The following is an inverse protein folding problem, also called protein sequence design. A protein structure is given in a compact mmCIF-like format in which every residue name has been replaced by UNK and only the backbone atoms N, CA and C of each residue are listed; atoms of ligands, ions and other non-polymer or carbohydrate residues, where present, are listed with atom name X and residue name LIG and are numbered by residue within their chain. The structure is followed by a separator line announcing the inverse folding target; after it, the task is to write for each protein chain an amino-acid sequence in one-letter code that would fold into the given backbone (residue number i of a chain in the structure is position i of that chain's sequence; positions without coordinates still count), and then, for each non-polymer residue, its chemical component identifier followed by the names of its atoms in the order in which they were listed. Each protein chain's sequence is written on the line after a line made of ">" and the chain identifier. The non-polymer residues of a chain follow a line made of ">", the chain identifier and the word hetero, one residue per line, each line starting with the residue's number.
data_IF_037365695054
#
_entry.id   IF_037365695054
#
_cell.length_a   1.000
_cell.length_b   1.000
_cell.length_c   1.000
_cell.angle_alpha   90.00
_cell.angle_beta   90.00
_cell.angle_gamma   90.00
#
_symmetry.space_group_name_H-M   'P 1'
#
loop_
_entity.id
_entity.type
_entity.pdbx_description
1 polymer ?
#
# COMPACT_ATOMS: atom_id res chain seq x y z
N UNK A 1 -11.22 6.17 15.89
CA UNK A 1 -10.10 5.16 15.65
C UNK A 1 -9.17 6.34 15.02
N UNK A 2 -8.12 5.91 16.07
CA UNK A 2 -6.27 6.99 15.94
C UNK A 2 -5.79 6.39 14.92
N UNK A 3 -4.70 7.20 14.56
CA UNK A 3 -3.53 6.66 13.18
C UNK A 3 -3.13 5.09 13.85
N UNK A 4 -2.89 5.43 14.95
CA UNK A 4 -2.03 4.23 15.55
C UNK A 4 -2.93 2.59 15.41
N UNK A 5 -4.22 2.66 15.52
CA UNK A 5 -5.11 1.90 15.77
C UNK A 5 -5.41 0.98 13.87
N UNK A 6 -5.55 2.11 13.03
CA UNK A 6 -5.38 1.60 11.70
C UNK A 6 -4.22 1.43 10.84
N UNK A 7 -3.11 1.60 11.98
CA UNK A 7 -1.84 0.82 11.32
C UNK A 7 -2.10 -0.56 11.69
N UNK A 8 -2.34 -1.03 12.64
CA UNK A 8 -2.75 -2.29 12.70
C UNK A 8 -3.06 -3.42 12.42
N UNK A 9 -4.64 -2.40 11.73
CA UNK A 9 -5.82 -3.27 11.08
C UNK A 9 -4.53 -3.42 9.53
N UNK A 10 -4.36 -2.13 8.96
CA UNK A 10 -3.95 -2.71 7.66
C UNK A 10 -2.86 -3.95 7.79
N UNK A 11 -1.73 -3.93 8.67
CA UNK A 11 -1.12 -5.02 8.54
C UNK A 11 -2.41 -6.19 9.18
N UNK A 12 -3.48 -5.98 9.73
CA UNK A 12 -4.13 -7.46 9.64
C UNK A 12 -4.53 -8.08 8.56
N UNK A 13 -5.12 -6.87 7.47
CA UNK A 13 -5.56 -6.77 6.09
C UNK A 13 -4.27 -7.89 5.37
N UNK A 14 -2.65 -7.39 5.63
CA UNK A 14 -1.53 -8.46 4.79
C UNK A 14 -1.19 -9.24 5.15
N UNK A 15 -2.12 -10.18 6.22
CA UNK A 15 -1.81 -10.95 6.72
C UNK A 15 -2.89 -12.08 5.82
N UNK A 16 -3.39 -11.50 4.68
CA UNK A 16 -4.43 -12.43 4.32
C UNK A 16 -4.58 -12.53 2.39
N UNK A 17 -3.37 -12.33 2.37
CA UNK A 17 -2.64 -12.14 0.54
C UNK A 17 -1.38 -12.87 0.74
N UNK A 18 -1.03 -14.35 0.46
CA UNK A 18 0.08 -15.10 -0.10
C UNK A 18 -0.03 -14.64 -1.58
N UNK A 19 1.91 -13.82 -1.68
CA UNK A 19 2.05 -14.07 -3.05
C UNK A 19 3.33 -15.39 -3.36
N UNK A 20 2.93 -16.08 -4.38
CA UNK A 20 3.81 -16.79 -4.33
C UNK A 20 3.61 -18.29 -4.78
N UNK A 21 4.67 -18.42 -6.13
CA UNK A 21 4.81 -19.92 -6.70
C UNK A 21 3.22 -20.59 -7.30
N UNK A 22 2.66 -20.27 -8.08
CA UNK A 22 1.96 -21.52 -8.94
C UNK A 22 1.05 -22.39 -7.88
N UNK A 23 0.96 -22.31 -6.83
CA UNK A 23 -0.32 -22.91 -6.28
C UNK A 23 -1.69 -22.08 -6.15
N UNK A 24 -3.14 -22.79 -6.87
CA UNK A 24 -3.56 -21.87 -6.25
C UNK A 24 -3.96 -21.37 -4.98
N UNK A 25 -4.41 -20.36 -4.49
CA UNK A 25 -4.67 -19.60 -3.59
C UNK A 25 -6.14 -19.93 -2.83
N UNK A 26 -6.51 -20.08 -1.96
CA UNK A 26 -7.48 -20.36 -1.02
C UNK A 26 -7.93 -18.96 -1.28
N UNK A 27 -9.50 -19.55 -1.29
CA UNK A 27 -10.19 -18.18 -1.52
C UNK A 27 -10.22 -17.48 -0.32
N UNK A 28 -9.96 -16.11 -0.38
CA UNK A 28 -10.01 -15.16 0.91
C UNK A 28 -11.00 -14.66 1.85
N UNK A 29 -11.52 -14.88 2.46
CA UNK A 29 -12.44 -14.93 3.71
C UNK A 29 -13.28 -13.86 2.86
N UNK A 30 -14.38 -13.94 2.67
CA UNK A 30 -15.36 -12.98 2.92
C UNK A 30 -14.32 -11.72 4.29
N UNK A 31 -14.87 -10.38 4.06
CA UNK A 31 -15.01 -9.15 5.12
C UNK A 31 -16.05 -9.58 5.92
N UNK A 32 -16.26 -9.45 7.11
CA UNK A 32 -16.96 -9.72 8.18
C UNK A 32 -17.90 -8.38 8.24
N UNK A 33 -19.32 -8.71 8.27
CA UNK A 33 -20.38 -7.66 7.38
C UNK A 33 -20.51 -6.71 8.52
N UNK A 34 -20.55 -5.24 8.26
CA UNK A 34 -20.36 -4.49 9.12
C UNK A 34 -18.89 -3.50 9.25
N UNK A 35 -17.70 -4.48 8.27
CA UNK A 35 -16.52 -3.88 8.60
C UNK A 35 -16.78 -3.05 6.97
N UNK A 36 -16.40 -1.77 7.08
CA UNK A 36 -16.33 -0.56 6.03
C UNK A 36 -15.03 -0.69 5.86
N UNK A 37 -13.99 -1.46 4.98
CA UNK A 37 -12.72 -1.01 4.71
C UNK A 37 -12.36 0.20 4.03
N UNK A 38 -12.52 1.20 4.42
CA UNK A 38 -12.43 2.23 3.80
C UNK A 38 -10.90 2.24 2.72
N UNK A 39 -10.69 1.79 1.55
CA UNK A 39 -9.51 2.22 0.56
C UNK A 39 -8.94 3.60 0.73
N UNK A 40 -7.49 3.86 0.33
CA UNK A 40 -7.11 4.89 -0.26
C UNK A 40 -7.82 5.07 -1.37
N UNK A 41 -8.44 6.59 -1.57
CA UNK A 41 -8.54 7.35 -2.55
C UNK A 41 -7.94 7.55 -3.33
N UNK A 42 -8.16 6.90 -4.56
CA UNK A 42 -6.80 6.45 -6.01
C UNK A 42 -8.10 6.84 -6.62
N UNK A 43 -8.22 8.00 -7.59
CA UNK A 43 -8.92 8.79 -9.07
C UNK A 43 -8.58 7.83 -9.71
N UNK A 44 -9.45 6.90 -10.16
CA UNK A 44 -9.51 5.85 -11.58
C UNK A 44 -8.99 4.50 -11.04
N UNK A 45 -9.17 3.60 -9.74
CA UNK A 45 -9.33 3.04 -9.38
C UNK A 45 -10.61 2.16 -9.70
N UNK A 46 -9.98 0.94 -10.66
CA UNK A 46 -11.02 0.47 -11.14
C UNK A 46 -11.49 -0.86 -10.51
N UNK A 47 -11.46 -0.97 -9.11
CA UNK A 47 -11.83 -2.18 -7.94
C UNK A 47 -13.52 -2.42 -8.76
N UNK A 48 -13.97 -1.58 -9.22
CA UNK A 48 -15.47 -1.39 -9.39
C UNK A 48 -15.70 -2.41 -11.03
N UNK A 49 -15.04 -2.30 -11.69
CA UNK A 49 -14.64 -2.97 -12.96
C UNK A 49 -13.65 -4.47 -13.20
N UNK A 50 -13.46 -5.07 -12.37
CA UNK A 50 -12.25 -6.36 -12.50
C UNK A 50 -12.92 -7.21 -12.75
N UNK A 51 -14.72 -7.58 -12.55
CA UNK A 51 -15.12 -8.76 -13.17
C UNK A 51 -15.14 -8.14 -14.61
N UNK A 52 -15.89 -7.29 -15.29
CA UNK A 52 -16.33 -6.22 -16.87
C UNK A 52 -15.22 -6.65 -17.23
N UNK A 53 -13.85 -6.93 -16.71
CA UNK A 53 -12.66 -6.43 -17.39
C UNK A 53 -11.78 -7.87 -17.62
N UNK A 54 -12.08 -8.60 -16.33
CA UNK A 54 -11.75 -10.12 -16.49
C UNK A 54 -12.74 -10.77 -17.58
N UNK A 55 -14.04 -10.71 -17.78
CA UNK A 55 -14.71 -11.67 -18.87
C UNK A 55 -14.68 -10.70 -19.80
N UNK A 56 -14.32 -9.99 -20.13
CA UNK A 56 -13.86 -9.52 -21.21
C UNK A 56 -12.65 -9.86 -22.04
N UNK A 57 -11.37 -9.98 -20.90
CA UNK A 57 -10.38 -10.96 -21.69
C UNK A 57 -10.60 -12.05 -21.81
N UNK A 58 -11.55 -12.78 -20.87
CA UNK A 58 -11.25 -14.66 -20.91
C UNK A 58 -12.23 -15.12 -22.27
N UNK A 59 -13.18 -13.93 -22.56
CA UNK A 59 -14.21 -14.04 -23.71
C UNK A 59 -12.69 -14.50 -24.64
N UNK A 60 -12.14 -13.00 -25.09
CA UNK A 60 -11.48 -13.21 -26.41
C UNK A 60 -9.81 -13.76 -26.31
N UNK A 61 -9.18 -13.66 -25.12
CA UNK A 61 -8.13 -14.70 -24.67
C UNK A 61 -7.62 -15.72 -24.29
N UNK A 62 -8.45 -16.06 -23.24
CA UNK A 62 -7.86 -17.46 -22.59
C UNK A 62 -8.64 -18.04 -23.22
N UNK A 63 -10.57 -18.05 -23.68
CA UNK A 63 -10.80 -19.34 -24.34
C UNK A 63 -10.17 -19.45 -25.99
N UNK A 64 -9.18 -18.93 -26.23
CA UNK A 64 -8.44 -18.99 -27.35
C UNK A 64 -7.36 -19.59 -27.41
N UNK A 65 -7.41 -20.37 -26.17
CA UNK A 65 -5.83 -21.01 -25.62
C UNK A 65 -4.58 -20.42 -25.81
N UNK A 66 -4.50 -18.27 -25.88
CA UNK A 66 -3.26 -17.67 -26.11
C UNK A 66 -2.99 -17.82 -24.61
N UNK A 67 -1.64 -17.08 -24.58
CA UNK A 67 -0.91 -17.19 -23.05
C UNK A 67 -1.66 -16.35 -21.98
N UNK A 68 -1.85 -16.70 -20.78
CA UNK A 68 -1.97 -15.69 -19.47
C UNK A 68 -1.10 -14.85 -19.33
N UNK A 69 -0.22 -14.15 -20.25
CA UNK A 69 0.34 -12.86 -19.95
C UNK A 69 -0.24 -11.88 -20.01
N UNK A 70 -0.35 -10.58 -19.40
CA UNK A 70 -0.92 -9.10 -19.54
C UNK A 70 -0.03 -8.09 -18.87
N UNK A 71 0.18 -6.99 -19.87
CA UNK A 71 0.92 -5.78 -19.29
C UNK A 71 -0.06 -4.90 -19.25
N UNK A 72 -0.37 -4.28 -17.61
CA UNK A 72 -0.51 -3.36 -16.95
C UNK A 72 -0.30 -2.03 -17.04
N UNK A 73 0.07 -1.35 -18.31
CA UNK A 73 0.57 -0.10 -18.47
C UNK A 73 -0.02 0.85 -17.92
N UNK A 74 -0.63 0.85 -16.54
CA UNK A 74 -1.21 2.37 -15.49
C UNK A 74 -1.44 1.52 -14.00
N UNK A 75 -0.88 0.43 -14.32
CA UNK A 75 -1.15 -0.18 -12.36
C UNK A 75 -1.36 0.90 -11.51
N UNK A 76 -1.73 2.09 -10.99
CA UNK A 76 -1.87 2.72 -10.15
C UNK A 76 -1.76 1.98 -8.68
N UNK A 77 -3.05 1.57 -8.20
CA UNK A 77 -3.01 1.09 -6.72
C UNK A 77 -2.89 -0.64 -7.24
N UNK A 78 -2.25 -0.77 -8.37
CA UNK A 78 -2.00 -2.89 -8.17
C UNK A 78 -3.06 -3.16 -8.22
N UNK A 79 -4.57 -2.68 -8.33
CA UNK A 79 -5.66 -3.45 -8.60
C UNK A 79 -5.70 -4.72 -9.27
N UNK A 80 -5.69 -4.15 -10.43
CA UNK A 80 -5.69 -5.27 -11.78
C UNK A 80 -4.89 -5.95 -11.92
N UNK A 81 -3.67 -5.46 -11.01
CA UNK A 81 -2.40 -6.55 -11.49
C UNK A 81 -2.53 -7.51 -10.55
N UNK A 82 -2.85 -7.11 -9.22
CA UNK A 82 -3.61 -8.30 -8.10
C UNK A 82 -4.62 -9.21 -8.60
N UNK A 83 -5.87 -8.64 -9.22
CA UNK A 83 -7.04 -8.88 -9.14
C UNK A 83 -6.35 -10.57 -10.16
N UNK A 84 -6.04 -10.26 -11.69
CA UNK A 84 -5.34 -10.80 -12.75
C UNK A 84 -4.39 -12.12 -12.16
N UNK A 85 -3.42 -11.87 -11.43
CA UNK A 85 -2.41 -12.49 -10.56
C UNK A 85 -3.11 -13.67 -9.65
N UNK A 86 -4.12 -13.29 -9.21
CA UNK A 86 -5.18 -14.23 -8.52
C UNK A 86 -5.97 -14.86 -9.57
N UNK A 87 -6.06 -14.54 -10.84
CA UNK A 87 -6.53 -15.67 -11.49
C UNK A 87 -5.75 -16.17 -12.32
N UNK A 88 -4.68 -16.13 -11.67
CA UNK A 88 -3.14 -16.99 -12.65
C UNK A 88 -2.39 -16.62 -13.74
N UNK A 89 -2.77 -15.22 -13.61
CA UNK A 89 -2.14 -14.63 -15.15
C UNK A 89 -0.97 -14.25 -14.59
N UNK A 90 0.50 -14.14 -15.71
CA UNK A 90 1.58 -13.15 -15.55
C UNK A 90 1.13 -11.90 -15.54
N UNK A 91 1.43 -11.06 -14.90
CA UNK A 91 1.08 -9.83 -14.72
C UNK A 91 2.25 -9.12 -14.89
N UNK A 92 2.80 -7.96 -15.95
CA UNK A 92 3.41 -6.64 -15.65
C UNK A 92 3.01 -5.76 -15.77
N UNK A 93 3.50 -4.87 -14.49
CA UNK A 93 2.68 -3.39 -14.17
C UNK A 93 3.74 -2.39 -14.74
N UNK A 94 3.11 -1.45 -14.91
CA UNK A 94 4.32 -0.29 -15.26
C UNK A 94 3.17 1.32 -14.53
N UNK A 95 4.22 2.40 -13.83
CA UNK A 95 3.16 3.66 -13.54
C UNK A 95 4.55 4.46 -13.60
N UNK A 96 4.05 5.84 -14.00
CA UNK A 96 4.94 6.94 -14.26
C UNK A 96 4.86 7.39 -12.77
N UNK A 97 3.99 7.25 -11.75
CA UNK A 97 4.13 8.05 -10.51
C UNK A 97 4.67 6.46 -9.48
N UNK A 98 5.87 7.60 -9.17
CA UNK A 98 6.83 6.72 -8.17
C UNK A 98 6.01 6.03 -6.63
N UNK A 99 4.92 6.59 -6.47
CA UNK A 99 4.01 6.44 -5.53
C UNK A 99 2.86 4.99 -5.86
N UNK A 100 2.68 5.63 -6.89
CA UNK A 100 1.91 4.06 -7.39
C UNK A 100 2.85 3.05 -7.83
N UNK A 101 3.66 2.85 -8.33
CA UNK A 101 4.84 2.23 -8.24
C UNK A 101 5.22 1.29 -7.16
N UNK A 102 5.43 2.13 -5.78
CA UNK A 102 5.59 1.27 -4.44
C UNK A 102 4.46 0.79 -3.97
N UNK A 103 3.11 1.20 -4.48
CA UNK A 103 2.25 0.31 -4.06
C UNK A 103 1.38 -0.37 -4.72
N UNK A 104 1.25 -0.74 -6.04
CA UNK A 104 1.87 -1.99 -6.64
C UNK A 104 3.10 -3.14 -6.83
N UNK A 105 4.02 -2.72 -6.62
CA UNK A 105 5.50 -3.46 -6.07
C UNK A 105 4.96 -4.09 -4.55
N UNK A 106 4.40 -3.41 -3.74
CA UNK A 106 4.22 -4.16 -2.08
C UNK A 106 3.08 -4.90 -2.46
N UNK A 107 1.71 -4.32 -2.74
CA UNK A 107 0.77 -5.97 -2.99
C UNK A 107 0.97 -6.74 -4.00
N UNK A 108 2.06 -7.13 -4.72
CA UNK A 108 2.13 -7.94 -5.97
C UNK A 108 3.19 -8.35 -5.47
N UNK A 109 4.62 -7.80 -5.39
CA UNK A 109 5.59 -8.70 -4.86
C UNK A 109 6.56 -8.85 -3.70
N UNK A 110 6.03 -8.14 -2.77
CA UNK A 110 5.78 -8.75 -1.31
C UNK A 110 4.93 -9.46 -0.69
N UNK A 111 5.61 -10.49 -0.42
CA UNK A 111 5.33 -11.88 0.82
C UNK A 111 4.88 -11.92 2.23
N UNK A 112 4.09 -12.09 3.04
CA UNK A 112 4.39 -11.92 4.35
C UNK A 112 5.75 -12.67 4.98
N UNK A 113 6.32 -13.69 4.29
CA UNK A 113 7.17 -14.04 4.59
C UNK A 113 8.68 -13.60 4.17
N UNK A 114 8.55 -12.40 3.51
CA UNK A 114 9.60 -11.76 2.85
C UNK A 114 9.50 -10.32 4.26
N UNK A 115 8.79 -10.59 5.22
CA UNK A 115 8.36 -9.37 6.20
C UNK A 115 9.10 -9.72 7.71
N UNK A 116 10.65 -10.30 7.43
CA UNK A 116 10.82 -10.73 8.69
C UNK A 116 11.54 -9.65 10.01
N UNK A 117 11.89 -8.39 9.44
CA UNK A 117 12.57 -7.18 9.73
C UNK A 117 13.51 -7.53 11.45
N UNK A 118 14.28 -8.32 10.63
CA UNK A 118 15.46 -9.19 11.38
C UNK A 118 15.95 -8.20 12.08
N UNK A 119 16.72 -6.94 11.49
CA UNK A 119 17.34 -5.87 12.78
C UNK A 119 16.85 -4.27 12.79
N UNK A 120 15.34 -4.29 12.90
CA UNK A 120 14.53 -3.07 13.44
C UNK A 120 13.18 -3.92 14.14
N UNK A 121 13.54 -4.64 15.04
CA UNK A 121 12.43 -5.29 15.84
C UNK A 121 12.26 -6.55 15.42
N UNK A 122 11.94 -7.44 14.72
CA UNK A 122 11.66 -8.80 14.76
C UNK A 122 10.35 -9.25 13.95
N UNK A 123 9.78 -8.60 14.34
CA UNK A 123 8.17 -8.70 14.16
C UNK A 123 7.66 -7.22 13.84
N UNK A 124 6.58 -7.19 12.77
CA UNK A 124 6.09 -6.25 11.95
C UNK A 124 5.18 -5.21 13.08
N UNK A 125 4.73 -6.29 14.19
CA UNK A 125 4.23 -5.25 15.33
C UNK A 125 5.26 -4.41 16.36
N UNK A 126 6.52 -4.59 16.66
CA UNK A 126 7.47 -3.87 16.75
C UNK A 126 7.84 -2.73 16.13
N UNK A 127 8.21 -2.91 14.94
CA UNK A 127 8.40 -2.35 13.57
C UNK A 127 7.04 -1.28 14.19
N UNK A 128 6.34 -1.19 13.96
CA UNK A 128 4.84 -0.24 13.75
C UNK A 128 4.83 0.56 15.33
N UNK A 129 5.09 -0.05 16.66
CA UNK A 129 5.25 0.72 18.09
C UNK A 129 6.47 1.55 18.07
N UNK A 130 8.05 1.25 17.15
CA UNK A 130 8.74 1.95 17.61
C UNK A 130 8.61 3.05 16.28
N UNK A 131 7.91 2.65 14.74
CA UNK A 131 7.55 3.96 14.23
C UNK A 131 6.67 4.91 14.83
N UNK A 132 5.24 4.34 15.53
CA UNK A 132 4.43 5.10 16.13
C UNK A 132 4.74 6.05 16.77
N UNK A 133 6.23 6.08 17.39
CA UNK A 133 7.05 6.76 18.45
C UNK A 133 7.70 8.03 17.68
N UNK A 134 8.22 7.63 16.30
CA UNK A 134 9.06 8.55 15.84
C UNK A 134 7.73 10.16 15.78
N UNK A 135 8.69 11.10 15.79
CA UNK A 135 7.99 12.55 15.47
C UNK A 135 9.41 13.03 14.69
N UNK A 136 8.96 14.19 13.92
CA UNK A 136 9.94 14.44 13.01
C UNK A 136 8.85 16.30 12.49
N UNK A 137 9.58 17.27 12.25
CA UNK A 137 9.18 18.71 11.96
C UNK A 137 9.49 18.58 10.29
N UNK A 138 9.15 17.81 9.34
CA UNK A 138 9.46 17.94 8.14
C UNK A 138 8.65 18.17 6.60
N UNK A 139 8.72 17.81 5.93
CA UNK A 139 8.53 18.65 4.97
C UNK A 139 6.74 18.46 4.97
N UNK A 140 6.03 17.66 5.06
CA UNK A 140 4.21 17.38 5.65
C UNK A 140 4.02 18.17 6.63
N UNK A 141 5.05 18.52 7.71
CA UNK A 141 4.16 19.15 8.72
C UNK A 141 4.38 20.72 8.09
N UNK A 142 5.59 21.48 7.54
CA UNK A 142 6.23 22.79 6.88
C UNK A 142 4.86 23.00 5.70
N UNK A 143 4.10 22.13 4.87
CA UNK A 143 3.74 22.46 3.82
C UNK A 143 2.27 21.50 3.79
N UNK A 144 2.04 21.02 4.79
CA UNK A 144 0.58 20.33 4.66
C UNK A 144 -0.06 20.34 6.04
N UNK A 145 0.39 20.71 6.50
CA UNK A 145 -0.30 21.68 8.47
C UNK A 145 -0.60 22.68 8.69
N UNK A 146 -1.59 22.87 9.57
CA UNK A 146 -1.84 24.40 9.90
C UNK A 146 -0.60 25.27 10.57
N UNK A 147 0.67 24.82 10.76
CA UNK A 147 2.12 25.32 10.86
C UNK A 147 2.52 25.25 9.45
N UNK A 148 2.33 25.82 7.97
CA UNK A 148 2.82 25.56 7.28
C UNK A 148 3.39 26.80 7.33
N UNK A 149 4.50 27.45 6.51
CA UNK A 149 5.12 27.98 6.50
C UNK A 149 4.71 29.11 5.30
N UNK A 150 3.91 28.49 4.22
CA UNK A 150 3.03 29.03 3.14
C UNK A 150 1.93 30.34 3.63
N UNK A 151 1.99 31.02 2.27
CA UNK A 151 1.36 31.81 2.56
C UNK A 151 -0.05 31.75 2.89
N UNK A 152 -0.50 30.68 2.63
CA UNK A 152 -1.72 30.13 2.45
C UNK A 152 -2.11 29.31 3.74
N UNK A 153 -2.52 28.69 5.29
CA UNK A 153 -2.63 27.25 5.46
C UNK A 153 -2.95 26.62 5.21
N UNK A 154 -2.64 25.03 4.95
CA UNK A 154 -3.26 24.31 4.89
C UNK A 154 -3.47 23.26 5.85
N UNK A 155 -4.85 22.73 5.34
CA UNK A 155 -5.07 21.73 6.64
C UNK A 155 -5.21 20.34 6.09
N UNK A 156 -4.50 19.95 5.27
CA UNK A 156 -4.38 18.16 5.14
C UNK A 156 -4.29 17.37 6.02
N UNK A 157 -3.25 17.74 6.96
CA UNK A 157 -2.94 17.16 8.09
C UNK A 157 -2.84 18.14 9.56
N UNK A 158 -3.74 17.67 10.35
CA UNK A 158 -2.91 17.82 11.78
C UNK A 158 -1.60 18.48 12.12
N UNK A 159 -1.52 19.03 12.65
CA UNK A 159 -0.24 19.11 13.29
C UNK A 159 0.82 17.95 13.36
N UNK A 160 0.08 17.11 14.58
CA UNK A 160 0.79 16.17 15.36
C UNK A 160 0.78 15.03 14.15
N UNK A 161 -0.46 14.78 13.45
CA UNK A 161 -0.12 14.07 11.83
C UNK A 161 0.53 14.12 11.15
N UNK A 162 1.48 14.87 10.87
CA UNK A 162 2.05 15.62 9.81
C UNK A 162 3.53 15.39 10.61
N UNK A 163 3.95 15.46 11.75
CA UNK A 163 4.96 14.91 12.54
C UNK A 163 5.32 13.59 12.29
N UNK A 164 4.22 12.46 12.88
CA UNK A 164 4.32 11.51 12.77
C UNK A 164 4.92 10.87 11.40
N UNK A 165 3.81 11.27 10.39
CA UNK A 165 4.06 11.04 8.82
C UNK A 165 5.82 11.44 8.45
N UNK A 166 6.17 12.54 8.75
CA UNK A 166 7.93 12.82 8.58
C UNK A 166 8.68 12.00 9.13
N UNK A 167 8.36 11.77 10.66
CA UNK A 167 8.95 11.23 11.46
C UNK A 167 9.27 9.58 11.06
N UNK A 168 7.94 9.38 11.22
CA UNK A 168 7.91 7.37 10.08
C UNK A 168 8.66 7.67 8.72
N UNK A 169 8.51 8.44 7.86
CA UNK A 169 8.71 8.41 6.77
C UNK A 169 10.78 8.81 6.58
N UNK A 170 11.21 9.90 7.79
CA UNK A 170 12.88 9.53 8.15
C UNK A 170 12.74 8.49 8.48
N UNK A 171 12.52 7.58 9.25
CA UNK A 171 12.93 6.39 10.22
C UNK A 171 13.34 5.24 9.07
N UNK A 172 12.18 5.21 8.34
CA UNK A 172 11.79 3.82 7.25
C UNK A 172 13.29 4.28 6.25
N UNK A 173 13.73 5.58 5.96
CA UNK A 173 14.63 5.75 4.85
C UNK A 173 16.02 5.06 5.71
N UNK A 174 15.91 5.90 6.96
CA UNK A 174 17.34 5.89 7.63
C UNK A 174 17.71 4.14 8.10
N UNK A 175 16.36 3.18 7.87
CA UNK A 175 16.82 1.98 7.84
C UNK A 175 17.46 1.41 6.62
N UNK A 176 16.81 2.20 5.54
CA UNK A 176 16.69 1.78 4.56
C UNK A 176 18.33 1.70 3.98
N UNK A 177 18.80 3.26 4.45
CA UNK A 177 20.07 3.79 4.43
C UNK A 177 21.07 3.13 4.90
N UNK A 178 20.69 2.65 6.10
CA UNK A 178 22.24 1.48 6.88
C UNK A 178 21.30 0.49 6.68
N UNK A 179 21.20 -0.27 5.67
CA UNK A 179 20.67 -1.78 5.14
C UNK A 179 20.01 -2.57 6.48
N UNK A 180 18.89 -1.68 7.05
CA UNK A 180 18.40 -2.44 8.00
C UNK A 180 16.93 -3.43 8.00
N UNK A 181 16.61 -2.86 6.60
CA UNK A 181 15.21 -2.97 6.14
C UNK A 181 15.51 -3.89 4.80
N UNK A 182 15.32 -4.97 4.39
CA UNK A 182 15.53 -4.81 3.07
C UNK A 182 14.64 -4.18 2.03
N UNK A 183 15.17 -4.23 0.48
CA UNK A 183 14.45 -3.89 -0.05
C UNK A 183 12.72 -4.04 -0.15
N UNK A 184 12.50 -5.56 -0.16
CA UNK A 184 10.98 -5.51 -0.30
C UNK A 184 9.94 -4.82 1.37
N UNK A 185 10.80 -5.07 2.49
CA UNK A 185 10.54 -4.76 4.06
C UNK A 185 9.95 -3.15 3.52
N UNK A 186 11.47 -2.62 3.32
CA UNK A 186 11.39 -1.07 2.45
C UNK A 186 9.93 -0.31 1.89
N UNK A 187 10.02 -0.97 0.63
CA UNK A 187 8.60 -0.65 -0.16
C UNK A 187 7.53 -1.23 0.54
N UNK A 188 7.28 -2.12 1.34
CA UNK A 188 6.35 -2.27 1.97
C UNK A 188 6.01 -1.19 3.31
N UNK A 189 6.65 -0.73 3.77
CA UNK A 189 6.58 0.28 4.87
C UNK A 189 6.42 1.23 4.37
N UNK A 190 6.79 1.94 3.10
CA UNK A 190 7.17 3.30 2.60
C UNK A 190 4.82 3.26 1.91
N UNK A 191 4.56 1.89 1.27
CA UNK A 191 3.46 1.61 0.80
C UNK A 191 2.24 1.55 1.88
N UNK A 192 2.46 1.43 2.77
CA UNK A 192 1.59 1.08 4.21
C UNK A 192 1.48 2.66 4.50
N UNK A 193 2.35 3.78 4.44
CA UNK A 193 2.64 4.94 5.32
C UNK A 193 1.97 5.57 4.33
N UNK A 194 2.09 5.42 2.79
CA UNK A 194 1.28 6.06 2.08
C UNK A 194 -0.56 6.06 1.78
N UNK A 195 -0.96 4.93 1.89
CA UNK A 195 -2.12 4.45 2.13
C UNK A 195 -2.61 5.07 3.45
N UNK A 196 -1.89 4.94 4.90
CA UNK A 196 -2.13 5.53 5.68
C UNK A 196 -2.11 7.09 5.98
N UNK A 197 -1.65 7.84 5.52
CA UNK A 197 -1.76 9.09 4.65
C UNK A 197 -2.70 9.41 4.29
N UNK A 198 -2.88 9.21 3.19
CA UNK A 198 -4.31 9.36 1.99
C UNK A 198 -5.60 9.27 3.37
N UNK A 199 -5.35 8.09 4.15
CA UNK A 199 -6.79 7.85 5.20
C UNK A 199 -7.57 8.63 6.18
N UNK A 200 -6.06 9.22 6.26
CA UNK A 200 -5.76 10.43 7.53
C UNK A 200 -5.86 11.83 7.15
N UNK A 201 -5.65 12.14 5.89
CA UNK A 201 -6.13 13.54 5.17
C UNK A 201 -6.97 14.18 5.12
N UNK A 202 -6.91 15.60 5.48
CA UNK A 202 -8.47 16.08 5.57
C UNK A 202 -8.88 16.73 3.97
N UNK A 203 -9.04 15.61 3.19
CA UNK A 203 -9.39 15.78 1.77
C UNK A 203 -10.69 15.71 1.36
N UNK A 204 -11.70 17.10 0.96
CA UNK A 204 -12.53 16.86 0.99
C UNK A 204 -13.10 15.27 -0.35
N UNK A 205 -14.20 14.41 -0.30
CA UNK A 205 -14.13 13.35 -1.28
C UNK A 205 -15.31 13.87 -2.30
#
# INVERSE_FOLDING_TARGET
>A
MGFQQRCRYLIHQARKTPCGTGQALAPVPPVPPGVQVKTMRYLGNKSSLLEFIYDTIDKYVVRSGLARTIFDGFGGTGSVTQYFGRQGFIVTSNDVASYAFRLCFSRNNVALTDLRFEHVGGTIQNVIETLNACRHKGFVYYNYSPNSELEHERKYFTNENAEIIDGIRTQIETWHQDKKVTYKEYMHLVSMLIETASLFSNIPG
#
